data_IF_845759886189
#
_entry.id   IF_845759886189
#
_cell.length_a   1.000
_cell.length_b   1.000
_cell.length_c   1.000
_cell.angle_alpha   90.00
_cell.angle_beta   90.00
_cell.angle_gamma   90.00
#
_symmetry.space_group_name_H-M   'P 1'
#
loop_
_entity.id
_entity.type
_entity.pdbx_description
1 polymer ?
#
# COMPACT_ATOMS: atom_id res chain seq x y z
N UNK A 1 20.06 15.88 -6.49
CA UNK A 1 20.18 14.35 -6.67
C UNK A 1 18.78 13.91 -6.76
N UNK A 2 18.22 13.19 -8.45
CA UNK A 2 17.07 13.26 -8.63
C UNK A 2 16.32 11.49 -7.72
N UNK A 3 15.19 11.93 -7.08
CA UNK A 3 14.41 10.80 -6.03
C UNK A 3 14.70 9.35 -6.65
N UNK A 4 14.58 8.77 -6.37
CA UNK A 4 14.50 7.23 -6.49
C UNK A 4 14.21 6.47 -5.86
N UNK A 5 13.24 5.81 -5.24
CA UNK A 5 12.01 4.75 -4.86
C UNK A 5 12.71 3.08 -4.57
N UNK A 6 12.28 2.89 -3.70
CA UNK A 6 12.97 1.36 -4.01
C UNK A 6 11.25 0.54 -3.13
N UNK A 7 10.34 -0.27 -3.58
CA UNK A 7 9.27 -1.00 -2.94
C UNK A 7 9.80 -2.82 -3.04
N UNK A 8 9.90 -2.98 -2.00
CA UNK A 8 9.88 -4.61 -1.22
C UNK A 8 8.01 -5.39 -0.63
N UNK A 9 7.78 -6.19 -1.66
CA UNK A 9 7.19 -6.99 -1.29
C UNK A 9 6.71 -8.31 -1.97
N UNK A 10 5.05 -9.20 -2.09
CA UNK A 10 5.00 -10.35 -2.74
C UNK A 10 4.20 -8.91 -4.06
N UNK A 11 3.83 -9.49 -5.54
CA UNK A 11 3.11 -9.24 -6.44
C UNK A 11 2.90 -10.84 -6.61
N UNK A 12 1.31 -10.88 -6.66
CA UNK A 12 0.02 -12.05 -7.21
C UNK A 12 -0.28 -12.14 -8.52
N UNK A 13 -0.52 -13.09 -9.02
CA UNK A 13 -1.48 -13.02 -9.93
C UNK A 13 -3.18 -13.05 -9.49
N UNK A 14 -3.84 -12.05 -9.93
CA UNK A 14 -5.34 -12.10 -9.66
C UNK A 14 -5.80 -12.78 -10.60
N UNK A 15 -7.24 -13.28 -10.14
CA UNK A 15 -8.17 -14.11 -10.92
C UNK A 15 -9.44 -13.65 -10.54
N UNK A 16 -9.97 -12.75 -10.97
CA UNK A 16 -11.23 -11.81 -10.86
C UNK A 16 -12.05 -12.24 -11.55
N UNK A 17 -13.73 -12.88 -11.12
CA UNK A 17 -14.64 -12.87 -12.14
C UNK A 17 -15.01 -11.52 -13.01
N UNK A 18 -15.72 -11.71 -13.87
CA UNK A 18 -16.26 -11.14 -14.84
C UNK A 18 -17.25 -10.26 -14.24
N UNK A 19 -17.81 -8.86 -14.32
CA UNK A 19 -18.59 -7.89 -13.68
C UNK A 19 -18.63 -8.69 -12.27
N UNK A 20 -20.45 -8.73 -11.88
CA UNK A 20 -20.60 -9.17 -10.66
C UNK A 20 -20.96 -10.67 -10.44
N UNK A 21 -20.29 -11.41 -11.35
CA UNK A 21 -20.24 -12.83 -11.45
C UNK A 21 -19.91 -13.37 -10.18
N UNK A 22 -20.71 -14.50 -9.55
CA UNK A 22 -20.29 -14.88 -8.29
C UNK A 22 -18.90 -16.26 -8.89
N UNK A 23 -18.57 -17.16 -8.25
CA UNK A 23 -17.24 -17.54 -8.18
C UNK A 23 -18.04 -19.03 -8.70
N UNK A 24 -18.89 -19.74 -8.16
CA UNK A 24 -20.02 -20.62 -8.79
C UNK A 24 -20.92 -20.19 -10.30
N UNK A 25 -20.74 -19.14 -11.36
CA UNK A 25 -21.17 -19.13 -12.18
C UNK A 25 -20.41 -18.57 -12.99
N UNK A 26 -18.96 -17.67 -12.63
CA UNK A 26 -17.75 -17.42 -13.64
C UNK A 26 -17.41 -18.97 -14.29
N UNK A 27 -17.08 -18.91 -16.09
CA UNK A 27 -17.08 -19.65 -16.60
C UNK A 27 -15.22 -19.45 -17.16
N UNK A 28 -14.76 -18.38 -16.73
CA UNK A 28 -13.69 -17.58 -17.13
C UNK A 28 -12.88 -16.62 -15.78
N UNK A 29 -11.72 -16.36 -15.90
CA UNK A 29 -11.54 -15.24 -15.25
C UNK A 29 -10.62 -14.12 -15.77
N UNK A 30 -10.51 -12.85 -15.14
CA UNK A 30 -9.94 -11.63 -15.78
C UNK A 30 -8.85 -11.86 -15.34
N UNK A 31 -7.18 -11.64 -15.74
CA UNK A 31 -6.00 -11.61 -15.28
C UNK A 31 -5.55 -10.30 -15.13
N UNK A 32 -5.36 -10.01 -13.83
CA UNK A 32 -4.76 -9.40 -13.03
C UNK A 32 -3.27 -9.28 -12.42
N UNK A 33 -2.25 -8.15 -12.28
CA UNK A 33 -1.07 -8.55 -10.70
C UNK A 33 -1.56 -7.45 -10.01
N UNK A 34 -1.28 -8.00 -8.98
CA UNK A 34 -0.98 -6.76 -8.14
C UNK A 34 -0.72 -7.26 -6.33
N UNK A 35 -0.30 -6.28 -5.90
CA UNK A 35 0.23 -7.03 -4.20
C UNK A 35 0.89 -5.42 -3.65
N UNK A 36 0.42 -4.99 -2.58
CA UNK A 36 0.77 -3.62 -2.14
C UNK A 36 1.56 -2.81 -2.61
N UNK A 37 3.12 -3.64 -2.68
CA UNK A 37 4.23 -2.58 -2.46
C UNK A 37 4.65 -2.56 -4.14
N UNK A 38 3.94 -3.60 -4.68
CA UNK A 38 4.03 -3.32 -6.38
C UNK A 38 2.84 -2.43 -7.41
N UNK A 39 1.75 -2.35 -6.27
CA UNK A 39 1.24 -1.37 -6.56
C UNK A 39 1.22 0.54 -6.23
N UNK A 40 2.24 -0.07 -5.33
CA UNK A 40 3.11 1.81 -5.01
C UNK A 40 3.67 2.10 -6.05
N UNK A 41 4.49 1.13 -6.59
CA UNK A 41 5.52 1.51 -7.63
C UNK A 41 5.14 1.60 -8.58
N UNK A 42 4.26 1.00 -8.90
CA UNK A 42 3.13 1.14 -10.47
C UNK A 42 2.68 3.15 -10.21
N UNK A 43 2.49 2.95 -9.07
CA UNK A 43 1.77 4.62 -9.13
C UNK A 43 2.69 5.73 -9.21
N UNK A 44 3.80 5.50 -8.42
CA UNK A 44 5.29 6.39 -8.56
C UNK A 44 5.68 6.47 -9.53
N UNK A 45 5.45 4.84 -10.74
CA UNK A 45 6.31 5.39 -12.65
C UNK A 45 5.36 5.92 -12.80
N UNK A 46 3.90 6.30 -12.66
CA UNK A 46 3.16 6.73 -13.50
C UNK A 46 3.02 8.13 -13.50
N UNK A 47 3.78 8.22 -11.89
CA UNK A 47 3.46 9.86 -11.52
C UNK A 47 5.25 10.46 -12.14
N UNK A 48 5.98 9.38 -12.70
CA UNK A 48 7.21 9.79 -13.17
C UNK A 48 8.68 9.76 -12.12
N UNK A 49 8.06 9.33 -10.80
CA UNK A 49 9.23 9.24 -10.16
C UNK A 49 9.85 7.48 -10.40
N UNK A 50 11.34 7.39 -10.25
CA UNK A 50 12.39 6.16 -10.81
C UNK A 50 11.58 5.53 -9.74
N UNK A 51 11.14 4.13 -9.98
CA UNK A 51 10.83 3.34 -8.70
C UNK A 51 11.54 1.80 -9.25
N UNK A 52 12.40 1.03 -7.97
CA UNK A 52 12.87 -0.22 -8.65
C UNK A 52 11.55 -0.97 -7.77
N UNK A 53 11.06 -2.29 -8.12
CA UNK A 53 10.63 -3.36 -7.31
C UNK A 53 11.51 -4.43 -7.01
N UNK A 54 11.57 -4.63 -5.88
CA UNK A 54 12.08 -6.21 -5.30
C UNK A 54 11.51 -6.90 -4.41
N UNK A 55 11.41 -7.80 -5.20
CA UNK A 55 10.25 -9.69 -4.73
C UNK A 55 11.42 -11.23 -5.18
N UNK A 56 11.15 -11.72 -5.07
CA UNK A 56 11.63 -13.00 -5.43
C UNK A 56 10.16 -13.63 -6.39
N UNK A 57 10.21 -14.30 -7.30
CA UNK A 57 9.19 -14.87 -8.98
C UNK A 57 10.10 -16.13 -9.18
N UNK A 58 9.18 -16.85 -9.31
CA UNK A 58 9.16 -18.15 -9.70
C UNK A 58 10.44 -18.04 -11.49
N UNK A 59 10.76 -19.30 -11.78
CA UNK A 59 11.93 -19.03 -12.98
C UNK A 59 11.23 -19.86 -13.75
N UNK A 60 9.87 -19.12 -14.39
CA UNK A 60 8.83 -19.93 -15.58
C UNK A 60 8.43 -18.84 -15.99
N UNK A 61 7.56 -18.76 -17.46
CA UNK A 61 6.81 -18.01 -17.99
C UNK A 61 5.92 -17.21 -16.73
N UNK A 62 5.03 -17.80 -16.13
CA UNK A 62 4.57 -16.99 -15.53
C UNK A 62 5.06 -15.84 -14.90
N UNK A 63 6.59 -16.18 -14.30
CA UNK A 63 6.95 -15.04 -13.64
C UNK A 63 7.66 -14.36 -14.06
N UNK A 64 7.59 -14.55 -15.40
CA UNK A 64 8.26 -13.62 -16.79
C UNK A 64 7.26 -12.69 -16.91
N UNK A 65 6.14 -13.71 -17.12
CA UNK A 65 4.60 -12.40 -17.33
C UNK A 65 4.11 -11.54 -16.00
N UNK A 66 4.66 -11.70 -15.15
CA UNK A 66 4.50 -11.15 -13.69
C UNK A 66 5.53 -9.98 -13.79
N UNK A 67 6.87 -10.61 -14.16
CA UNK A 67 7.53 -9.14 -13.98
C UNK A 67 7.17 -8.10 -14.88
N UNK A 68 7.16 -8.92 -16.78
CA UNK A 68 6.64 -7.63 -17.50
C UNK A 68 5.64 -6.72 -17.22
N UNK A 69 4.84 -7.19 -16.29
CA UNK A 69 3.18 -6.20 -16.13
C UNK A 69 3.79 -4.98 -15.44
N UNK A 70 4.58 -5.25 -14.77
CA UNK A 70 5.44 -4.15 -14.00
C UNK A 70 6.41 -3.47 -14.49
N UNK A 71 7.44 -3.90 -15.32
CA UNK A 71 8.13 -3.51 -16.87
C UNK A 71 7.45 -2.39 -17.41
N UNK A 72 5.62 -2.54 -17.98
CA UNK A 72 5.27 -2.09 -19.20
C UNK A 72 4.80 -0.93 -18.65
N UNK A 73 5.00 -0.52 -17.27
CA UNK A 73 4.57 0.75 -16.51
C UNK A 73 5.29 1.44 -15.95
N UNK A 74 7.15 1.17 -16.75
CA UNK A 74 7.87 1.61 -16.25
C UNK A 74 8.64 1.68 -15.01
N UNK A 75 8.47 0.30 -14.35
CA UNK A 75 9.08 -0.20 -12.74
C UNK A 75 10.37 -0.65 -13.33
N UNK A 76 11.69 -0.44 -12.74
CA UNK A 76 12.39 -1.02 -12.50
C UNK A 76 12.50 -2.43 -11.77
N UNK A 77 12.73 -3.59 -13.14
CA UNK A 77 12.54 -4.99 -12.41
C UNK A 77 13.81 -6.24 -12.30
N UNK A 78 14.70 -5.32 -12.26
CA UNK A 78 16.72 -6.12 -12.79
C UNK A 78 16.79 -6.23 -11.16
N UNK A 79 16.23 -5.98 -9.73
CA UNK A 79 16.25 -6.15 -9.06
C UNK A 79 15.59 -7.15 -8.07
N UNK A 80 14.68 -8.13 -9.14
CA UNK A 80 14.32 -9.05 -8.60
C UNK A 80 14.87 -10.57 -8.09
N UNK A 81 14.80 -11.36 -7.41
CA UNK A 81 15.56 -12.33 -7.03
C UNK A 81 14.46 -13.98 -8.40
N UNK A 82 15.15 -14.63 -8.49
CA UNK A 82 14.59 -15.61 -9.53
C UNK A 82 14.51 -16.90 -9.20
N UNK A 83 13.44 -17.58 -8.77
CA UNK A 83 13.81 -18.62 -7.71
C UNK A 83 12.43 -18.94 -7.04
N UNK A 84 12.24 -20.52 -6.24
CA UNK A 84 10.92 -20.63 -5.91
C UNK A 84 9.73 -21.37 -7.24
N UNK A 85 9.20 -21.62 -6.95
CA UNK A 85 8.08 -22.89 -7.78
C UNK A 85 6.84 -22.36 -8.30
N UNK A 86 6.43 -21.27 -7.26
CA UNK A 86 5.04 -20.68 -8.17
C UNK A 86 4.79 -19.37 -7.82
N UNK A 87 4.07 -18.78 -8.66
CA UNK A 87 3.27 -17.48 -8.33
C UNK A 87 2.52 -17.41 -7.16
N UNK A 88 2.30 -16.17 -6.32
CA UNK A 88 1.18 -16.24 -4.86
C UNK A 88 -0.45 -16.00 -6.21
N UNK A 89 -1.48 -16.33 -5.56
CA UNK A 89 -2.74 -16.26 -6.50
C UNK A 89 -3.55 -15.54 -5.24
N UNK A 90 -4.79 -15.00 -6.13
CA UNK A 90 -5.68 -14.33 -4.92
C UNK A 90 -6.46 -14.29 -6.60
N UNK A 91 -7.68 -15.07 -5.75
CA UNK A 91 -9.14 -15.14 -6.33
C UNK A 91 -9.99 -13.87 -6.23
N UNK A 92 -10.67 -13.09 -6.81
CA UNK A 92 -11.82 -12.00 -6.45
C UNK A 92 -12.85 -12.11 -7.31
N UNK A 93 -14.03 -11.75 -6.08
CA UNK A 93 -15.28 -12.01 -6.76
C UNK A 93 -15.89 -10.73 -6.05
N UNK A 94 -16.34 -10.03 -7.01
CA UNK A 94 -16.52 -8.66 -6.77
C UNK A 94 -17.96 -8.49 -6.31
N UNK A 95 -18.55 -7.45 -5.09
CA UNK A 95 -19.71 -7.33 -4.33
C UNK A 95 -20.13 -6.25 -5.29
N UNK A 96 -21.46 -6.27 -4.94
CA UNK A 96 -22.28 -5.09 -5.27
C UNK A 96 -23.73 -5.02 -4.03
N UNK A 97 -23.70 -3.84 -4.15
CA UNK A 97 -24.58 -3.17 -2.68
C UNK A 97 -24.43 -3.37 -1.35
N UNK A 98 -25.49 -4.48 -0.70
CA UNK A 98 -25.20 -4.88 0.52
C UNK A 98 -24.13 -6.71 -0.09
N UNK A 99 -24.16 -6.78 -0.87
CA UNK A 99 -23.35 -8.05 -0.50
C UNK A 99 -21.73 -7.87 -0.82
N UNK A 100 -20.80 -8.33 -0.01
CA UNK A 100 -19.17 -7.85 0.40
C UNK A 100 -18.79 -8.50 -1.17
N UNK A 101 -17.44 -8.02 -1.36
CA UNK A 101 -16.67 -8.52 -2.39
C UNK A 101 -15.93 -9.91 -1.70
N UNK A 102 -15.54 -11.14 -2.00
CA UNK A 102 -14.68 -11.82 -2.11
C UNK A 102 -13.69 -12.05 -1.91
N UNK A 103 -12.77 -12.49 -1.33
CA UNK A 103 -11.25 -12.59 -1.52
C UNK A 103 -10.34 -14.03 -1.22
N UNK A 104 -10.25 -14.87 -2.40
CA UNK A 104 -9.45 -16.21 -1.51
C UNK A 104 -8.08 -16.07 -2.37
N UNK A 105 -7.05 -16.85 -1.13
CA UNK A 105 -6.09 -16.49 -1.43
C UNK A 105 -5.51 -18.11 -1.47
N UNK A 106 -4.06 -18.46 -2.08
CA UNK A 106 -3.49 -19.41 -2.82
C UNK A 106 -2.33 -18.75 -2.45
N UNK A 107 -1.26 -18.59 -2.00
CA UNK A 107 -0.56 -17.56 -2.18
C UNK A 107 0.61 -18.62 -0.75
N UNK A 108 0.16 -19.86 -0.07
CA UNK A 108 1.02 -20.37 0.29
C UNK A 108 2.24 -21.01 -0.10
N UNK A 109 3.55 -20.95 0.12
CA UNK A 109 4.44 -21.41 -0.43
C UNK A 109 5.50 -20.74 -1.72
N UNK A 110 4.70 -19.37 -2.05
CA UNK A 110 4.72 -19.06 -3.18
C UNK A 110 6.26 -18.28 -2.55
N UNK A 111 7.07 -18.01 -4.17
CA UNK A 111 8.56 -17.58 -4.15
C UNK A 111 8.70 -17.02 -3.38
N UNK A 112 8.26 -15.82 -3.21
CA UNK A 112 8.71 -14.57 -2.21
C UNK A 112 8.29 -15.21 -0.43
N UNK A 113 7.33 -16.35 -0.45
CA UNK A 113 7.25 -16.99 0.90
C UNK A 113 8.44 -17.90 1.50
N UNK A 114 9.27 -18.16 -0.07
CA UNK A 114 10.35 -19.12 0.39
C UNK A 114 11.64 -17.95 0.28
N UNK A 115 11.84 -16.68 0.44
CA UNK A 115 12.82 -16.10 0.20
C UNK A 115 13.85 -16.31 1.50
N UNK A 116 15.04 -16.22 1.93
CA UNK A 116 16.11 -16.29 3.01
C UNK A 116 16.40 -15.15 2.88
N UNK A 117 16.67 -14.81 4.13
CA UNK A 117 18.00 -14.00 4.22
C UNK A 117 19.51 -14.12 3.80
N UNK A 118 19.99 -12.88 2.99
CA UNK A 118 20.95 -12.87 2.21
C UNK A 118 20.76 -13.04 0.66
N UNK A 119 19.85 -13.65 0.70
CA UNK A 119 19.20 -13.40 -0.78
C UNK A 119 19.26 -12.31 -1.59
N UNK A 120 19.04 -11.35 -1.03
CA UNK A 120 19.23 -10.05 -1.76
C UNK A 120 20.63 -9.22 -1.20
N UNK A 121 20.82 -8.67 -1.80
CA UNK A 121 22.48 -7.75 -2.03
C UNK A 121 21.58 -6.07 -1.65
N UNK A 122 21.44 -5.68 -0.33
CA UNK A 122 20.06 -4.62 -0.44
C UNK A 122 21.57 -3.04 -0.17
N UNK A 123 23.05 -3.82 -0.44
CA UNK A 123 23.93 -2.32 -0.36
C UNK A 123 23.78 -1.93 -1.99
N UNK A 124 23.31 -2.82 -2.93
CA UNK A 124 23.27 -3.13 -3.72
C UNK A 124 21.93 -2.42 -4.44
N UNK A 125 21.05 -2.72 -3.78
CA UNK A 125 19.60 -2.36 -4.34
C UNK A 125 19.23 -1.07 -3.54
N UNK A 126 20.38 -0.23 -2.96
CA UNK A 126 19.89 0.92 -2.36
C UNK A 126 21.09 1.89 -3.21
N UNK A 127 21.74 1.17 -4.00
CA UNK A 127 22.65 2.36 -5.24
C UNK A 127 22.20 3.67 -5.35
N UNK A 128 22.07 4.88 -5.11
CA UNK A 128 21.07 6.09 -5.24
C UNK A 128 19.67 5.85 -5.33
N UNK A 129 19.40 5.13 -3.97
CA UNK A 129 17.98 5.74 -3.28
C UNK A 129 18.23 6.56 -2.43
N UNK A 130 16.80 7.16 -2.72
CA UNK A 130 16.43 7.94 -1.23
C UNK A 130 15.37 7.60 -0.55
N UNK A 131 14.56 6.74 -0.99
CA UNK A 131 13.52 6.05 -0.19
C UNK A 131 13.21 4.54 -0.58
N UNK A 132 13.15 4.20 0.58
CA UNK A 132 12.48 2.47 0.55
C UNK A 132 10.84 2.70 1.63
N UNK A 133 10.57 1.90 0.62
CA UNK A 133 8.73 1.19 1.27
C UNK A 133 8.57 -0.16 1.51
N UNK A 134 8.11 -0.41 1.85
CA UNK A 134 7.31 -2.04 2.34
C UNK A 134 5.55 -1.88 3.28
N UNK A 135 5.35 -3.19 3.51
CA UNK A 135 3.84 -3.12 3.82
C UNK A 135 3.81 -4.34 5.23
N UNK A 136 3.31 -4.12 6.45
CA UNK A 136 2.84 -5.22 6.96
C UNK A 136 2.52 -6.46 6.57
N UNK A 137 2.32 -6.44 4.86
CA UNK A 137 1.80 -8.15 4.33
C UNK A 137 2.91 -8.63 4.37
N UNK A 138 3.97 -8.01 3.68
CA UNK A 138 5.24 -8.67 3.62
C UNK A 138 6.26 -9.43 4.80
N UNK A 139 6.17 -9.18 6.07
CA UNK A 139 6.37 -9.84 6.84
C UNK A 139 5.59 -10.71 7.65
N UNK A 140 4.01 -10.62 7.34
CA UNK A 140 3.07 -11.70 7.25
C UNK A 140 2.69 -12.72 6.76
N UNK A 141 3.82 -13.15 5.83
CA UNK A 141 3.77 -14.19 4.81
C UNK A 141 4.42 -15.06 5.45
N UNK A 142 5.93 -14.96 6.18
CA UNK A 142 7.11 -16.14 6.69
C UNK A 142 7.67 -15.38 7.85
N UNK A 143 8.15 -16.24 8.09
CA UNK A 143 9.59 -15.56 9.32
C UNK A 143 10.47 -15.32 8.65
N UNK A 144 10.68 -15.73 7.23
CA UNK A 144 11.62 -15.41 6.24
C UNK A 144 11.78 -13.88 6.14
N UNK A 145 10.00 -13.64 5.16
CA UNK A 145 10.32 -12.45 4.88
C UNK A 145 9.96 -11.32 5.72
N UNK A 146 9.69 -12.09 6.94
CA UNK A 146 10.25 -10.79 8.07
C UNK A 146 11.74 -10.27 8.31
N UNK A 147 12.38 -11.49 8.09
CA UNK A 147 13.84 -11.17 8.65
C UNK A 147 14.87 -10.38 7.83
N UNK A 148 14.47 -10.67 6.21
CA UNK A 148 14.73 -10.23 4.64
C UNK A 148 14.10 -8.64 5.06
N UNK A 149 13.08 -8.37 5.43
CA UNK A 149 12.42 -6.83 5.62
C UNK A 149 13.27 -6.16 6.81
N UNK A 150 13.57 -6.76 7.62
CA UNK A 150 14.56 -6.09 8.87
C UNK A 150 15.90 -5.71 8.19
N UNK A 151 16.57 -6.97 7.39
CA UNK A 151 17.66 -6.47 6.70
C UNK A 151 17.39 -5.27 5.64
N UNK A 152 16.61 -5.34 4.73
CA UNK A 152 16.00 -3.94 4.03
C UNK A 152 15.87 -2.72 5.03
N UNK A 153 15.47 -2.98 5.79
CA UNK A 153 15.03 -1.40 6.93
C UNK A 153 16.49 -1.01 7.43
N UNK A 154 17.29 -2.21 7.66
CA UNK A 154 18.36 -1.71 8.45
C UNK A 154 19.63 -0.98 7.73
N UNK A 155 19.49 -2.20 6.29
CA UNK A 155 20.62 -1.21 5.37
C UNK A 155 20.40 0.15 4.59
N UNK A 156 18.90 0.41 4.88
CA UNK A 156 17.71 1.35 4.54
C UNK A 156 18.36 2.83 5.36
N UNK A 157 18.47 2.65 6.70
CA UNK A 157 18.76 3.06 8.22
C UNK A 157 20.01 3.53 7.73
N UNK A 158 21.33 2.76 7.47
CA UNK A 158 22.24 2.67 7.62
C UNK A 158 23.02 3.94 6.48
N UNK A 159 22.42 4.03 5.42
CA UNK A 159 22.26 4.49 4.39
C UNK A 159 21.51 5.92 4.38
N UNK A 160 21.05 6.08 5.34
CA UNK A 160 19.89 7.49 5.36
C UNK A 160 19.18 7.40 4.11
N UNK A 161 18.10 6.09 3.92
CA UNK A 161 17.16 6.34 3.06
C UNK A 161 16.12 6.94 3.99
N UNK A 162 14.91 7.41 3.70
CA UNK A 162 14.13 7.85 3.75
C UNK A 162 13.11 6.10 4.03
N UNK A 163 12.71 5.83 5.44
CA UNK A 163 11.79 4.42 5.34
C UNK A 163 10.02 4.81 5.16
N UNK A 164 9.26 4.10 4.77
CA UNK A 164 7.76 4.18 5.44
C UNK A 164 7.30 2.54 5.12
N UNK A 165 5.83 2.50 6.24
CA UNK A 165 5.77 1.86 5.86
C UNK A 165 3.88 1.93 5.87
N UNK A 166 3.34 0.98 5.32
CA UNK A 166 1.94 1.09 5.63
C UNK A 166 1.67 -0.23 6.76
N UNK A 167 0.94 0.21 7.71
CA UNK A 167 0.65 -1.25 8.88
C UNK A 167 -0.14 -2.48 8.34
N UNK A 168 -0.69 -2.04 7.51
CA UNK A 168 -1.47 -2.83 7.01
C UNK A 168 -1.74 -3.98 6.91
N UNK A 169 -2.55 -4.28 8.44
CA UNK A 169 -2.58 -5.46 9.32
C UNK A 169 -4.31 -6.70 8.54
N UNK A 170 -3.60 -7.90 8.00
CA UNK A 170 -4.29 -8.66 8.02
C UNK A 170 -4.28 -9.97 8.52
N UNK A 171 -6.04 -9.95 9.17
CA UNK A 171 -6.45 -11.05 10.21
C UNK A 171 -5.77 -12.24 10.00
N UNK A 172 -5.74 -12.79 8.16
CA UNK A 172 -5.78 -14.45 7.85
C UNK A 172 -4.37 -14.75 7.50
N UNK A 173 -2.90 -13.51 7.94
CA UNK A 173 -1.90 -13.85 7.53
C UNK A 173 -1.54 -14.44 8.96
N UNK A 174 -0.28 -14.53 9.25
CA UNK A 174 0.89 -14.57 10.52
C UNK A 174 0.09 -15.71 10.60
N UNK A 175 0.86 -16.99 9.79
CA UNK A 175 0.53 -18.58 10.20
C UNK A 175 1.50 -19.29 10.31
N UNK A 176 2.79 -18.40 11.09
CA UNK A 176 4.21 -18.92 10.42
C UNK A 176 4.48 -19.08 12.38
N UNK A 177 3.26 -19.18 13.60
CA UNK A 177 3.66 -19.67 14.31
C UNK A 177 4.02 -17.90 15.54
N UNK A 178 4.28 -16.81 14.65
CA UNK A 178 4.12 -15.44 15.13
C UNK A 178 2.46 -14.60 15.12
N UNK A 179 2.72 -13.76 16.06
CA UNK A 179 1.56 -12.45 15.98
C UNK A 179 2.14 -11.26 15.22
N UNK A 180 1.12 -10.53 14.95
CA UNK A 180 2.00 -9.05 14.11
C UNK A 180 2.95 -8.70 15.20
N UNK A 181 1.63 -8.59 16.36
CA UNK A 181 2.24 -7.75 17.58
C UNK A 181 3.61 -8.11 18.00
N UNK A 182 3.94 -9.06 18.06
CA UNK A 182 5.65 -10.01 18.29
C UNK A 182 6.22 -9.34 17.42
N UNK A 183 6.29 -9.35 15.96
CA UNK A 183 7.04 -8.61 14.90
C UNK A 183 6.91 -7.78 14.57
N UNK A 184 6.03 -6.90 14.12
CA UNK A 184 5.57 -5.63 13.87
C UNK A 184 6.53 -4.20 14.54
N UNK A 185 6.62 -4.36 15.59
CA UNK A 185 7.57 -3.26 16.36
C UNK A 185 8.77 -2.96 16.35
N UNK A 186 9.39 -4.12 16.39
CA UNK A 186 11.00 -4.12 15.44
C UNK A 186 11.55 -3.76 13.81
N UNK A 187 10.30 -3.94 13.07
CA UNK A 187 10.17 -3.55 11.99
C UNK A 187 10.11 -1.70 11.78
N UNK A 188 9.33 -1.52 12.35
CA UNK A 188 8.51 -0.07 12.49
C UNK A 188 8.99 0.94 13.52
N UNK A 189 10.26 0.30 14.04
CA UNK A 189 11.45 1.27 14.85
C UNK A 189 11.95 1.94 13.85
N UNK A 190 12.20 1.23 12.93
CA UNK A 190 13.09 1.90 11.60
C UNK A 190 12.61 3.02 10.89
N UNK A 191 11.62 3.08 10.86
CA UNK A 191 10.53 3.91 9.71
C UNK A 191 10.49 5.52 10.02
N UNK A 192 10.44 6.48 9.22
CA UNK A 192 10.21 7.96 9.18
C UNK A 192 9.26 8.02 9.11
N UNK A 193 7.91 7.41 8.15
CA UNK A 193 6.95 7.61 8.27
C UNK A 193 6.01 6.06 8.18
N UNK A 194 4.78 6.14 9.10
CA UNK A 194 4.14 5.10 9.40
C UNK A 194 2.60 5.45 8.89
N UNK A 195 1.81 4.64 7.62
CA UNK A 195 1.01 4.87 7.26
C UNK A 195 0.06 3.52 8.18
N UNK A 196 -1.19 3.81 8.57
CA UNK A 196 -2.27 3.16 8.48
C UNK A 196 -3.60 3.42 8.41
N UNK A 197 -4.36 2.39 8.57
CA UNK A 197 -6.35 2.77 9.00
C UNK A 197 -6.69 2.73 9.96
N UNK A 198 -8.08 2.92 10.47
CA UNK A 198 -8.13 3.53 12.26
C UNK A 198 -8.08 2.27 12.57
N UNK A 199 -7.73 1.08 12.39
CA UNK A 199 -7.55 -0.24 13.04
C UNK A 199 -6.41 -0.62 13.23
N UNK A 200 -5.54 -0.19 12.48
CA UNK A 200 -4.22 -1.08 11.89
C UNK A 200 -3.62 -0.64 13.32
N UNK A 201 -2.96 0.53 14.07
CA UNK A 201 -2.93 0.81 15.33
C UNK A 201 -3.04 0.32 16.39
N UNK A 202 -4.84 0.18 17.20
CA UNK A 202 -4.75 -1.44 17.54
C UNK A 202 -4.87 -2.75 17.63
N UNK A 203 -5.00 -2.94 16.41
CA UNK A 203 -4.64 -4.41 16.04
C UNK A 203 -3.35 -4.72 16.40
N UNK A 204 -2.04 -4.18 15.77
CA UNK A 204 -0.81 -4.18 15.45
C UNK A 204 0.22 -3.76 16.83
N UNK A 205 -0.73 -3.03 17.55
CA UNK A 205 0.42 -2.32 18.99
C UNK A 205 -0.68 -1.96 19.96
N UNK A 206 -1.52 -2.41 20.19
CA UNK A 206 -2.64 -1.78 21.09
C UNK A 206 -3.24 -0.49 21.20
N UNK A 207 -2.72 0.41 20.14
CA UNK A 207 -2.79 1.66 20.59
C UNK A 207 -4.38 1.91 19.75
N UNK A 208 -5.35 2.86 21.44
CA UNK A 208 -6.53 3.18 21.07
C UNK A 208 -6.97 4.42 20.82
N UNK A 209 -7.94 5.20 20.39
CA UNK A 209 -7.98 6.71 20.77
C UNK A 209 -8.45 6.34 21.72
N UNK A 210 -7.76 8.24 22.40
CA UNK A 210 -8.37 8.58 23.75
C UNK A 210 -10.30 9.00 23.41
N UNK A 211 -11.22 8.64 23.75
CA UNK A 211 -12.07 8.86 23.92
C UNK A 211 -13.39 8.95 22.64
N UNK A 212 -13.54 8.07 22.11
CA UNK A 212 -14.59 7.25 21.27
C UNK A 212 -14.43 5.81 20.42
N UNK A 213 -15.16 5.32 20.10
CA UNK A 213 -14.80 3.94 19.25
C UNK A 213 -14.81 4.60 18.34
N UNK A 214 -14.03 3.74 17.35
CA UNK A 214 -13.57 4.25 16.02
C UNK A 214 -14.26 3.57 14.74
N UNK A 215 -15.29 2.42 14.85
CA UNK A 215 -16.00 1.99 13.87
C UNK A 215 -17.41 2.55 13.63
N UNK A 216 -17.31 3.53 13.87
CA UNK A 216 -18.89 4.53 13.95
C UNK A 216 -18.73 5.30 13.21
N UNK A 217 -17.63 6.09 12.39
CA UNK A 217 -17.70 6.94 11.07
C UNK A 217 -17.74 8.13 11.74
N UNK A 218 -17.64 8.65 12.66
CA UNK A 218 -17.84 10.27 12.75
C UNK A 218 -16.95 10.68 13.69
N UNK A 219 -15.53 9.87 13.72
CA UNK A 219 -14.21 10.52 15.00
C UNK A 219 -13.83 11.46 14.46
N UNK A 220 -13.63 12.52 16.02
CA UNK A 220 -13.95 13.49 16.01
C UNK A 220 -11.89 13.97 15.43
N UNK A 221 -11.35 14.72 14.54
CA UNK A 221 -9.96 14.68 14.31
C UNK A 221 -8.80 14.39 15.47
N UNK A 222 -9.48 15.14 16.75
CA UNK A 222 -8.51 14.89 18.05
C UNK A 222 -8.28 13.43 18.13
N UNK A 223 -9.19 13.00 17.95
CA UNK A 223 -9.33 11.24 18.30
C UNK A 223 -7.99 10.63 17.76
N UNK A 224 -7.60 10.76 16.14
CA UNK A 224 -6.97 10.50 15.24
C UNK A 224 -5.51 11.26 16.22
N UNK A 225 -5.34 12.24 16.26
CA UNK A 225 -3.86 12.75 17.01
C UNK A 225 -3.72 12.15 17.86
N UNK A 226 -4.43 11.92 18.96
CA UNK A 226 -3.78 10.86 20.14
C UNK A 226 -3.21 9.76 19.41
N UNK A 227 -3.84 9.03 18.64
CA UNK A 227 -2.88 7.91 18.65
C UNK A 227 -1.82 8.34 17.49
N UNK A 228 -1.77 9.18 16.65
CA UNK A 228 -0.42 9.63 16.27
C UNK A 228 0.79 9.83 16.85
N UNK A 229 0.54 10.31 18.14
CA UNK A 229 1.05 11.15 19.68
C UNK A 229 1.66 9.89 20.01
N UNK A 230 0.89 8.98 20.32
CA UNK A 230 1.23 7.58 20.94
C UNK A 230 2.03 6.98 19.81
N UNK A 231 1.37 6.49 18.74
CA UNK A 231 2.38 6.44 17.55
C UNK A 231 4.01 6.38 17.64
N UNK A 232 4.01 8.13 17.44
CA UNK A 232 5.34 8.77 17.36
C UNK A 232 6.11 8.87 18.98
N UNK A 233 5.66 8.42 19.93
CA UNK A 233 6.08 8.35 21.35
C UNK A 233 6.65 6.81 20.68
N UNK A 234 6.11 5.89 21.05
CA UNK A 234 6.40 4.48 20.59
C UNK A 234 7.99 4.51 19.46
N UNK A 235 7.52 4.82 18.54
CA UNK A 235 8.73 4.53 17.73
C UNK A 235 8.58 6.82 17.15
N UNK A 236 10.16 6.40 17.86
CA UNK A 236 10.75 7.86 17.85
C UNK A 236 11.55 8.51 16.66
N UNK A 237 11.68 7.33 15.36
CA UNK A 237 12.35 7.89 14.01
C UNK A 237 11.01 8.14 13.73
N UNK A 238 9.55 7.94 13.98
CA UNK A 238 8.72 8.62 12.59
C UNK A 238 8.77 10.16 12.78
N UNK A 239 8.78 10.67 11.61
CA UNK A 239 8.61 12.07 11.29
C UNK A 239 6.91 12.43 11.08
N UNK A 240 6.32 11.79 10.64
CA UNK A 240 5.09 11.62 10.53
C UNK A 240 4.48 10.44 10.22
N UNK A 241 3.12 10.61 10.84
CA UNK A 241 2.22 9.45 11.27
C UNK A 241 0.88 9.58 10.60
N UNK A 242 0.38 8.54 9.75
CA UNK A 242 -0.53 8.84 8.39
C UNK A 242 -1.92 8.01 8.55
N UNK A 243 -3.78 8.28 9.06
CA UNK A 243 -4.18 7.98 9.08
C UNK A 243 -5.29 7.72 7.63
N UNK A 244 -5.47 6.73 7.21
CA UNK A 244 -6.58 6.83 6.45
C UNK A 244 -8.08 6.48 7.10
N UNK A 245 -9.17 7.27 6.60
CA UNK A 245 -10.06 7.42 6.71
C UNK A 245 -11.01 6.63 5.84
N UNK A 246 -11.98 6.02 6.30
CA UNK A 246 -13.10 5.34 5.29
C UNK A 246 -14.03 4.89 5.87
N UNK A 247 -15.15 5.68 5.29
CA UNK A 247 -16.84 5.18 5.44
C UNK A 247 -17.36 4.21 4.84
N UNK A 248 -17.35 3.20 5.22
CA UNK A 248 -17.56 2.06 4.09
C UNK A 248 -19.43 2.22 4.03
N UNK A 249 -20.45 2.59 3.28
CA UNK A 249 -21.72 2.56 3.38
C UNK A 249 -22.42 1.44 2.44
N UNK A 250 -21.43 1.04 1.28
CA UNK A 250 -21.92 -0.20 0.86
C UNK A 250 -20.91 -0.72 0.39
N UNK A 251 -20.84 -1.30 -0.90
CA UNK A 251 -20.07 -2.57 -1.26
C UNK A 251 -19.57 -1.39 -2.68
N UNK A 252 -20.21 -0.33 -3.33
CA UNK A 252 -19.71 0.53 -4.14
C UNK A 252 -19.69 1.56 -3.92
N UNK A 253 -19.97 2.15 -2.73
CA UNK A 253 -20.03 3.56 -1.91
C UNK A 253 -19.25 3.51 -0.89
N UNK A 254 -18.30 4.27 -0.52
CA UNK A 254 -17.41 4.96 0.32
C UNK A 254 -17.17 6.65 0.84
N UNK A 255 -17.30 7.00 1.54
CA UNK A 255 -16.50 8.11 2.09
C UNK A 255 -15.04 8.06 2.46
N UNK A 256 -14.21 8.76 1.62
CA UNK A 256 -12.82 9.03 2.12
C UNK A 256 -12.24 9.99 1.89
N UNK A 257 -10.92 9.89 3.23
CA UNK A 257 -10.14 10.90 3.19
C UNK A 257 -9.02 10.12 3.54
N UNK A 258 -7.99 10.91 4.98
CA UNK A 258 -7.42 11.02 5.80
C UNK A 258 -6.50 12.15 6.40
N UNK A 259 -5.94 11.74 7.48
CA UNK A 259 -5.00 12.64 7.99
C UNK A 259 -3.60 12.45 8.07
N UNK A 260 -2.85 13.28 8.62
CA UNK A 260 -1.64 13.28 9.24
C UNK A 260 -1.20 14.07 9.72
N UNK A 261 -0.18 13.61 10.65
CA UNK A 261 0.48 14.24 11.81
C UNK A 261 2.05 14.83 11.32
N UNK A 262 2.36 15.90 12.13
CA UNK A 262 3.57 15.75 11.37
C UNK A 262 4.66 15.60 12.79
N UNK A 263 4.22 15.65 14.17
CA UNK A 263 4.74 15.60 15.21
C UNK A 263 4.53 17.02 15.91
N UNK A 264 3.42 17.97 15.13
CA UNK A 264 3.47 19.12 15.64
C UNK A 264 1.76 19.80 15.28
N UNK A 265 1.37 19.65 13.85
CA UNK A 265 -0.04 19.93 13.69
C UNK A 265 -0.19 18.24 12.79
N UNK A 266 -1.87 18.60 13.06
CA UNK A 266 -2.68 17.81 12.27
C UNK A 266 -3.33 18.04 11.40
N UNK A 267 -2.84 17.85 10.18
CA UNK A 267 -3.24 18.25 8.90
C UNK A 267 -4.79 16.98 8.19
N UNK A 268 -5.58 17.73 7.87
CA UNK A 268 -6.88 16.98 7.40
C UNK A 268 -6.91 16.88 5.61
N UNK A 269 -7.41 16.36 4.96
CA UNK A 269 -7.57 15.97 3.58
C UNK A 269 -9.26 16.46 3.50
N UNK A 270 -9.82 17.28 2.26
CA UNK A 270 -11.04 17.04 1.76
C UNK A 270 -11.95 15.51 2.15
N UNK A 271 -13.14 15.29 2.83
CA UNK A 271 -13.39 14.13 2.05
C UNK A 271 -14.22 14.49 0.65
N UNK A 272 -14.03 13.13 0.43
CA UNK A 272 -14.69 12.18 -1.18
C UNK A 272 -16.00 11.15 -0.91
N UNK A 273 -16.38 11.54 -1.42
CA UNK A 273 -17.76 10.67 -1.86
C UNK A 273 -17.81 9.73 -3.10
N UNK A 274 -17.51 8.56 -2.91
CA UNK A 274 -17.03 7.92 -3.47
C UNK A 274 -18.67 7.05 -4.04
N UNK A 275 -19.01 7.31 -4.67
CA UNK A 275 -20.56 6.68 -4.83
C UNK A 275 -20.90 5.19 -6.23
N UNK A 276 -19.87 5.25 -6.90
CA UNK A 276 -19.27 4.28 -7.76
C UNK A 276 -18.20 3.71 -7.68
N UNK A 277 -17.52 2.73 -6.86
CA UNK A 277 -16.56 1.94 -7.33
C UNK A 277 -16.40 1.01 -7.79
N UNK A 278 -15.74 1.24 -9.01
CA UNK A 278 -15.67 0.06 -9.99
C UNK A 278 -14.11 -0.91 -9.53
N UNK A 279 -13.83 -0.20 -8.72
CA UNK A 279 -12.61 -1.74 -7.86
C UNK A 279 -12.04 -1.09 -6.62
N UNK A 280 -12.34 -1.51 -5.46
CA UNK A 280 -11.89 -0.80 -4.43
C UNK A 280 -9.78 -1.43 -3.91
N UNK A 281 -9.79 -2.55 -4.61
CA UNK A 281 -8.71 -2.88 -4.37
C UNK A 281 -7.42 -2.16 -4.91
N UNK A 282 -6.53 -1.68 -4.36
CA UNK A 282 -4.99 -1.02 -4.40
C UNK A 282 -5.41 0.65 -3.94
N UNK A 283 -6.51 0.22 -3.31
CA UNK A 283 -7.14 2.38 -2.50
C UNK A 283 -6.25 2.56 -1.64
N UNK A 284 -5.81 1.86 -0.68
CA UNK A 284 -4.38 2.02 0.14
C UNK A 284 -3.24 2.29 -0.70
N UNK A 285 -2.75 1.19 -1.49
CA UNK A 285 -1.56 1.53 -2.17
C UNK A 285 -1.33 2.47 -3.08
N UNK A 286 -2.45 3.09 -3.65
CA UNK A 286 -2.33 4.51 -4.43
C UNK A 286 -2.51 5.98 -3.62
N UNK A 287 -3.16 5.73 -2.32
CA UNK A 287 -2.62 6.41 -1.35
C UNK A 287 -1.27 6.60 -0.95
N UNK A 288 -0.78 5.43 -0.61
CA UNK A 288 0.67 5.45 -0.57
C UNK A 288 1.49 6.20 -1.60
N UNK A 289 1.02 6.06 -2.69
CA UNK A 289 2.09 6.10 -3.83
C UNK A 289 1.79 7.63 -4.06
N UNK A 290 0.87 8.15 -3.99
CA UNK A 290 0.40 9.36 -3.79
C UNK A 290 1.21 10.18 -2.81
N UNK A 291 1.23 9.86 -1.37
CA UNK A 291 1.61 10.58 -0.21
C UNK A 291 3.22 10.50 -0.63
N UNK A 292 3.92 9.30 -0.53
CA UNK A 292 5.65 9.71 -1.25
C UNK A 292 5.63 10.73 -2.58
N UNK A 293 4.34 10.43 -3.69
CA UNK A 293 4.86 11.64 -4.57
C UNK A 293 4.94 13.36 -4.17
N UNK A 294 3.55 12.61 -3.51
CA UNK A 294 3.44 14.34 -2.21
C UNK A 294 4.55 14.45 -1.71
N UNK A 295 5.00 13.90 -0.97
CA UNK A 295 6.27 14.60 0.17
C UNK A 295 7.52 14.71 -1.23
N UNK A 296 7.71 13.76 -1.77
CA UNK A 296 9.24 14.52 -2.34
C UNK A 296 8.63 15.18 -3.31
N UNK A 297 7.36 15.84 -4.06
CA UNK A 297 7.55 17.33 -5.18
C UNK A 297 7.41 18.34 -4.06
N UNK A 298 6.23 18.25 -2.98
CA UNK A 298 5.62 19.34 -2.77
C UNK A 298 6.04 19.65 -1.01
N UNK A 299 8.08 19.49 -1.24
CA UNK A 299 8.68 19.52 -0.18
C UNK A 299 7.98 20.67 0.86
N UNK A 300 7.80 20.49 2.01
CA UNK A 300 7.55 21.23 3.14
C UNK A 300 6.14 21.53 3.23
N UNK A 301 5.06 21.21 2.17
CA UNK A 301 3.95 21.04 2.29
C UNK A 301 3.07 19.56 2.78
N UNK A 302 3.37 19.68 3.48
CA UNK A 302 2.44 18.39 4.20
C UNK A 302 0.76 18.26 3.68
N UNK A 303 0.04 19.19 3.66
CA UNK A 303 -1.19 19.39 3.01
C UNK A 303 -1.35 19.01 1.87
N UNK A 304 -0.75 19.78 1.00
CA UNK A 304 -0.64 19.52 -0.24
C UNK A 304 -0.26 17.93 -0.58
N UNK A 305 0.68 17.51 0.07
CA UNK A 305 1.06 15.75 -0.17
C UNK A 305 -0.15 15.31 0.21
N UNK A 306 -0.78 15.06 1.33
CA UNK A 306 -1.62 14.22 2.14
C UNK A 306 -3.25 14.73 1.24
N UNK A 307 -3.07 15.92 0.77
CA UNK A 307 -4.49 16.39 -0.39
C UNK A 307 -4.20 15.28 -1.56
N UNK A 308 -3.11 14.84 -2.15
CA UNK A 308 -2.54 14.43 -3.28
C UNK A 308 -2.76 13.63 -3.51
N UNK A 309 -2.67 12.23 -1.95
CA UNK A 309 -2.68 11.23 -1.67
C UNK A 309 -4.42 10.65 -1.50
N UNK A 310 -4.98 11.48 -1.09
CA UNK A 310 -6.51 11.45 -1.18
C UNK A 310 -6.97 11.21 -2.01
N UNK A 311 -6.86 12.50 -2.92
CA UNK A 311 -7.44 12.38 -4.83
C UNK A 311 -6.73 11.42 -5.33
N UNK A 312 -5.90 10.84 -5.20
CA UNK A 312 -4.85 9.78 -5.96
C UNK A 312 -5.87 8.49 -5.47
N UNK A 313 -6.11 8.17 -4.32
CA UNK A 313 -6.46 7.32 -3.91
C UNK A 313 -8.17 7.30 -4.55
N UNK A 314 -9.15 8.53 -4.65
CA UNK A 314 -10.09 8.55 -4.60
C UNK A 314 -10.35 8.21 -6.31
N UNK A 315 -9.74 8.76 -7.14
CA UNK A 315 -9.60 8.09 -8.45
C UNK A 315 -9.09 7.28 -8.73
N UNK A 316 -7.93 6.25 -8.15
CA UNK A 316 -7.91 4.72 -7.74
C UNK A 316 -9.29 4.22 -8.10
N UNK A 317 -10.52 3.93 -6.77
CA UNK A 317 -11.85 3.59 -7.07
C UNK A 317 -12.22 3.26 -8.35
N UNK A 318 -12.32 4.39 -9.21
CA UNK A 318 -12.85 4.33 -10.88
C UNK A 318 -12.13 3.40 -11.79
N UNK A 319 -10.97 2.67 -11.18
CA UNK A 319 -10.52 2.33 -12.49
C UNK A 319 -10.63 1.00 -12.08
N UNK A 320 -10.56 -0.26 -12.75
CA UNK A 320 -10.55 -2.03 -13.22
C UNK A 320 -9.02 -2.42 -12.52
N UNK A 321 -9.06 -3.33 -11.78
CA UNK A 321 -7.54 -3.97 -11.56
C UNK A 321 -7.00 -3.24 -10.25
N UNK A 322 -5.29 -3.87 -9.62
CA UNK A 322 -5.13 -3.29 -8.51
C UNK A 322 -4.14 -1.82 -8.80
N UNK A 323 -3.62 -1.96 -10.07
CA UNK A 323 -2.64 -0.80 -10.43
C UNK A 323 -3.57 0.51 -10.72
N UNK A 324 -3.01 2.02 -9.95
CA UNK A 324 -3.13 2.95 -10.51
C UNK A 324 -2.70 3.66 -11.33
N UNK A 325 -3.83 3.70 -12.90
CA UNK A 325 -3.70 4.50 -13.72
C UNK A 325 -3.69 6.30 -14.13
N UNK A 326 -3.64 6.42 -13.21
CA UNK A 326 -3.93 8.10 -13.42
C UNK A 326 -2.67 9.05 -13.18
N UNK A 327 -2.91 10.05 -14.66
CA UNK A 327 -2.04 10.91 -14.13
C UNK A 327 -1.72 12.00 -12.82
N UNK A 328 -0.89 12.49 -12.75
CA UNK A 328 -0.78 13.82 -11.95
C UNK A 328 -1.58 15.06 -12.43
N UNK A 329 -1.90 14.99 -13.68
CA UNK A 329 -2.63 16.57 -14.30
C UNK A 329 -4.13 15.67 -13.51
N UNK A 330 -4.72 14.83 -13.50
CA UNK A 330 -6.27 14.22 -13.30
C UNK A 330 -6.43 14.60 -11.81
N UNK A 331 -4.92 14.40 -10.91
CA UNK A 331 -5.10 14.28 -9.41
C UNK A 331 -4.80 15.75 -9.01
N UNK A 332 -3.89 16.38 -9.55
CA UNK A 332 -4.39 17.93 -9.34
C UNK A 332 -5.07 19.05 -9.75
N UNK A 333 -6.15 18.19 -10.91
CA UNK A 333 -7.50 18.88 -11.82
C UNK A 333 -8.53 18.17 -10.06
N UNK A 334 -8.73 17.20 -9.92
CA UNK A 334 -9.38 16.65 -8.57
C UNK A 334 -9.20 17.72 -7.10
N UNK A 335 -7.58 17.77 -7.18
CA UNK A 335 -7.57 18.62 -5.93
C UNK A 335 -7.96 19.99 -6.08
N UNK A 336 -7.94 20.64 -6.92
CA UNK A 336 -8.68 21.76 -7.22
C UNK A 336 -9.94 22.17 -7.40
N UNK A 337 -10.55 21.16 -6.77
CA UNK A 337 -12.01 21.23 -6.65
C UNK A 337 -12.97 20.62 -7.84
N UNK A 338 -12.49 20.26 -9.34
CA UNK A 338 -12.93 19.94 -10.35
C UNK A 338 -12.82 18.65 -10.26
N UNK A 339 -14.22 18.32 -9.98
CA UNK A 339 -15.06 17.00 -9.86
C UNK A 339 -15.97 16.59 -11.03
N UNK A 340 -16.23 17.44 -11.49
CA UNK A 340 -17.43 17.32 -12.64
C UNK A 340 -17.04 15.91 -14.20
N UNK A 341 -16.07 15.69 -14.04
CA UNK A 341 -15.81 14.36 -14.83
C UNK A 341 -16.02 14.91 -16.42
N UNK A 342 -16.03 16.17 -16.79
CA UNK A 342 -16.23 16.64 -18.18
C UNK A 342 -14.77 16.25 -19.08
N UNK A 343 -15.29 15.95 -20.48
CA UNK A 343 -14.46 15.42 -21.62
C UNK A 343 -13.44 16.57 -21.76
N UNK A 344 -12.24 16.18 -21.01
CA UNK A 344 -10.98 16.29 -20.98
C UNK A 344 -10.60 16.77 -22.96
N UNK A 345 -10.58 17.60 -23.67
CA UNK A 345 -10.43 17.93 -25.08
C UNK A 345 -8.94 18.89 -25.24
#
# INVERSE_FOLDING_TARGET
MKNKVVTFGEIMLRLSTPGYERFVQATKFDINYGGGEANVAVSLANYGIPVDFVSRLPKNDIGKACAMSLRKFGVGIDKIAWGGDRLGIYYLETGAVARASKVVYDRAFSSIATIEPGMIDWDKVFEGVTWFHWTGITPAISDNTAKVCLEAIKAANKKGITVSTDLNFRKNLWKYGKTASEVMPELVEGCDIILGNEEDADKVFGIKPQGGDVTQGHVEASSYQSVCEQLMKRFPLAKKVIITLRGSINANHNTWSGVLWDGKKLYKAPDYDITHIVDRVGGGDSFMGGLIYGLLTYTGDDQKALNFAVASSCLKHTIPGDFNMVSVEEVEKLMSGDASGRVSR
#
